data_IF_561376248746
#
_entry.id   IF_561376248746
#
_cell.length_a   1.000
_cell.length_b   1.000
_cell.length_c   1.000
_cell.angle_alpha   90.00
_cell.angle_beta   90.00
_cell.angle_gamma   90.00
#
_symmetry.space_group_name_H-M   'P 1'
#
loop_
_entity.id
_entity.type
_entity.pdbx_description
1 polymer ?
#
# COMPACT_ATOMS: atom_id res chain seq x y z
N UNK A 1 -28.23 26.99 40.25
CA UNK A 1 -27.50 28.34 39.87
C UNK A 1 -26.71 28.37 40.99
N UNK A 2 -25.00 28.24 41.00
CA UNK A 2 -24.15 28.54 41.94
C UNK A 2 -24.08 27.88 42.91
N UNK A 3 -22.94 27.21 43.86
CA UNK A 3 -21.28 28.01 43.43
C UNK A 3 -20.45 27.23 44.40
N UNK A 4 -19.70 25.81 44.41
CA UNK A 4 -18.39 25.51 45.51
C UNK A 4 -17.68 26.93 46.09
N UNK A 5 -17.37 27.59 47.13
CA UNK A 5 -16.33 26.28 47.95
C UNK A 5 -15.70 26.06 49.15
N UNK A 6 -14.68 25.09 49.70
CA UNK A 6 -13.73 25.25 50.18
C UNK A 6 -12.96 25.29 51.30
N UNK A 7 -12.22 24.57 51.72
CA UNK A 7 -11.14 24.25 52.98
C UNK A 7 -11.43 23.35 54.17
N UNK A 8 -10.56 22.62 54.68
CA UNK A 8 -9.03 22.35 54.85
C UNK A 8 -8.64 21.67 55.69
N UNK A 9 -7.25 21.19 56.19
CA UNK A 9 -6.79 20.62 57.07
C UNK A 9 -6.74 18.58 57.71
N UNK A 10 -5.73 18.59 58.13
CA UNK A 10 -4.59 18.22 58.05
C UNK A 10 -4.02 16.93 58.52
N UNK A 11 -2.53 16.62 58.39
CA UNK A 11 -1.36 15.63 59.27
C UNK A 11 -1.74 14.27 59.47
N UNK A 12 -1.04 13.41 59.00
CA UNK A 12 0.49 13.19 58.75
C UNK A 12 0.90 11.97 59.36
N UNK A 13 2.40 11.95 59.28
CA UNK A 13 2.93 10.42 59.40
C UNK A 13 3.18 9.14 58.83
N UNK A 14 3.71 8.52 57.88
CA UNK A 14 5.86 8.55 58.21
C UNK A 14 6.02 6.87 59.04
N UNK A 15 5.92 6.30 57.80
CA UNK A 15 6.64 4.76 58.05
C UNK A 15 7.58 4.09 56.96
N UNK A 16 8.63 3.78 56.23
CA UNK A 16 9.52 3.19 55.75
C UNK A 16 9.81 2.72 56.68
N UNK A 17 10.25 1.65 57.09
CA UNK A 17 11.52 0.50 55.56
C UNK A 17 11.18 -0.81 55.66
N UNK A 18 12.32 -1.60 54.88
CA UNK A 18 12.57 -3.05 54.33
C UNK A 18 11.90 -3.67 52.84
N UNK A 19 13.01 -3.88 52.17
CA UNK A 19 14.68 -4.54 52.17
C UNK A 19 14.36 -5.61 51.50
N UNK A 20 14.83 -6.13 50.69
CA UNK A 20 14.87 -7.63 50.01
C UNK A 20 15.77 -7.02 48.90
N UNK A 21 17.54 -7.41 48.68
CA UNK A 21 18.66 -7.72 47.82
C UNK A 21 18.22 -8.70 46.92
N UNK A 22 18.55 -8.36 45.81
CA UNK A 22 18.78 -9.77 45.28
C UNK A 22 19.99 -9.19 44.05
N UNK A 23 20.83 -10.03 44.06
CA UNK A 23 22.44 -10.05 43.26
C UNK A 23 22.41 -10.05 42.05
N UNK A 24 23.38 -9.20 41.26
CA UNK A 24 24.29 -9.25 40.28
C UNK A 24 24.87 -10.43 40.38
N UNK A 25 25.29 -11.45 39.58
CA UNK A 25 26.34 -12.59 39.60
C UNK A 25 27.01 -12.54 38.07
N UNK A 26 28.09 -11.85 38.03
CA UNK A 26 28.90 -11.62 36.97
C UNK A 26 29.74 -12.96 36.89
N UNK A 27 29.97 -13.28 36.19
CA UNK A 27 30.85 -15.17 36.28
C UNK A 27 31.94 -14.57 34.78
N UNK A 28 33.10 -14.14 34.84
CA UNK A 28 34.35 -13.83 33.87
C UNK A 28 35.00 -15.55 33.81
N UNK A 29 35.42 -15.57 33.05
CA UNK A 29 36.62 -17.08 32.44
C UNK A 29 36.10 -17.43 31.12
N UNK A 30 37.45 -16.07 30.19
CA UNK A 30 38.37 -16.91 29.93
C UNK A 30 38.22 -17.75 28.60
N UNK A 31 39.35 -16.66 27.64
CA UNK A 31 40.06 -17.00 26.52
C UNK A 31 40.31 -18.45 26.22
N UNK A 32 40.03 -18.80 25.24
CA UNK A 32 41.18 -19.64 23.86
C UNK A 32 40.84 -19.21 22.44
N UNK A 33 42.17 -18.29 22.29
CA UNK A 33 42.65 -17.71 20.48
C UNK A 33 42.71 -19.15 20.34
N UNK A 34 42.61 -19.63 18.59
CA UNK A 34 43.00 -20.32 17.65
C UNK A 34 42.67 -19.85 16.31
N UNK A 35 43.41 -19.20 15.83
CA UNK A 35 44.12 -19.25 14.55
C UNK A 35 43.44 -18.28 12.93
N UNK A 36 43.73 -17.42 12.61
CA UNK A 36 43.56 -17.16 10.79
C UNK A 36 43.56 -18.21 10.20
N UNK A 37 42.74 -18.19 9.48
CA UNK A 37 42.92 -18.51 7.77
C UNK A 37 42.36 -17.91 6.87
N UNK A 38 43.00 -16.93 6.00
CA UNK A 38 43.07 -16.18 4.87
C UNK A 38 42.70 -16.83 3.86
N UNK A 39 41.38 -16.53 3.07
CA UNK A 39 41.40 -16.89 1.37
C UNK A 39 40.61 -14.97 0.58
N UNK A 40 41.62 -14.52 -0.04
CA UNK A 40 41.45 -15.07 -1.01
C UNK A 40 40.48 -15.19 -2.23
N UNK A 41 40.59 -13.50 -3.00
CA UNK A 41 39.85 -13.26 -3.89
C UNK A 41 40.32 -14.15 -5.50
N UNK A 42 39.63 -14.42 -6.22
CA UNK A 42 40.12 -14.06 -7.55
C UNK A 42 39.28 -13.10 -8.43
N UNK A 43 39.53 -12.04 -8.59
CA UNK A 43 39.17 -11.01 -10.03
C UNK A 43 39.30 -12.09 -11.19
N UNK A 44 37.64 -12.07 -11.92
CA UNK A 44 38.00 -12.29 -13.89
C UNK A 44 36.71 -11.88 -13.63
N UNK A 45 36.79 -10.90 -15.14
CA UNK A 45 36.04 -10.38 -15.76
C UNK A 45 36.23 -10.99 -16.99
N UNK A 46 34.82 -11.52 -17.99
CA UNK A 46 35.19 -10.58 -19.40
C UNK A 46 33.80 -10.68 -19.64
N UNK A 47 33.74 -9.71 -20.24
CA UNK A 47 32.49 -9.05 -21.27
C UNK A 47 31.98 -10.08 -21.74
N UNK A 48 30.10 -10.60 -22.00
CA UNK A 48 29.51 -10.89 -23.34
C UNK A 48 28.41 -10.29 -23.07
N UNK A 49 27.48 -9.29 -23.75
CA UNK A 49 26.40 -8.62 -23.97
C UNK A 49 25.54 -10.32 -24.50
N UNK A 50 24.38 -10.27 -23.89
CA UNK A 50 23.18 -10.98 -23.78
C UNK A 50 22.02 -10.61 -24.11
N UNK A 51 21.48 -9.80 -25.20
CA UNK A 51 19.85 -9.15 -25.76
C UNK A 51 19.07 -10.39 -24.71
N UNK A 52 18.19 -10.05 -23.71
CA UNK A 52 17.60 -10.47 -23.27
C UNK A 52 16.06 -10.18 -23.77
N UNK A 53 15.74 -10.78 -25.04
CA UNK A 53 14.26 -10.92 -25.39
C UNK A 53 13.46 -11.58 -24.70
N UNK A 54 13.07 -11.04 -23.93
CA UNK A 54 11.07 -10.99 -23.95
C UNK A 54 10.58 -12.11 -24.10
N UNK A 55 10.68 -13.39 -23.93
CA UNK A 55 9.66 -14.76 -24.34
C UNK A 55 8.08 -14.40 -23.73
N UNK A 56 7.32 -14.75 -24.42
CA UNK A 56 5.89 -14.56 -24.14
C UNK A 56 5.35 -15.42 -22.83
N UNK A 57 6.35 -16.38 -22.26
CA UNK A 57 5.98 -17.14 -21.56
C UNK A 57 6.14 -16.61 -20.12
N UNK A 58 7.64 -15.63 -19.68
CA UNK A 58 7.68 -14.99 -19.13
C UNK A 58 6.58 -14.21 -18.35
N UNK A 59 5.58 -13.26 -19.36
CA UNK A 59 4.75 -12.07 -18.99
C UNK A 59 3.75 -13.23 -18.62
N UNK A 60 3.34 -14.56 -18.79
CA UNK A 60 2.36 -15.50 -17.68
C UNK A 60 2.36 -16.05 -16.75
N UNK A 61 4.04 -16.37 -16.19
CA UNK A 61 4.17 -16.86 -15.56
C UNK A 61 4.25 -15.30 -13.67
N UNK A 62 4.13 -14.42 -14.49
CA UNK A 62 4.59 -13.01 -13.87
C UNK A 62 3.00 -12.82 -13.37
N UNK A 63 2.09 -12.90 -14.09
CA UNK A 63 0.97 -13.06 -13.84
C UNK A 63 -0.26 -14.31 -13.05
N UNK A 64 0.73 -15.43 -13.25
CA UNK A 64 0.33 -16.47 -11.98
C UNK A 64 0.93 -15.93 -10.80
N UNK A 65 1.80 -15.50 -10.42
CA UNK A 65 2.54 -15.08 -9.04
C UNK A 65 1.52 -13.32 -8.48
N UNK A 66 0.92 -13.21 -9.76
CA UNK A 66 0.21 -11.46 -9.08
C UNK A 66 -1.13 -12.38 -9.06
N UNK A 67 -1.54 -13.33 -9.30
CA UNK A 67 -3.02 -14.15 -8.56
C UNK A 67 -2.79 -14.63 -7.53
N UNK A 68 -1.19 -15.13 -7.35
CA UNK A 68 -0.52 -15.72 -5.70
C UNK A 68 -0.80 -14.71 -4.77
N UNK A 69 -0.11 -13.84 -5.22
CA UNK A 69 -0.12 -12.51 -4.36
C UNK A 69 -1.17 -11.83 -4.29
N UNK A 70 -2.51 -12.03 -4.63
CA UNK A 70 -3.87 -11.47 -4.61
C UNK A 70 -4.82 -12.69 -3.59
N UNK A 71 -3.75 -14.12 -3.18
CA UNK A 71 -4.26 -15.12 -2.82
C UNK A 71 -5.62 -16.28 -3.81
N UNK A 72 -5.04 -16.40 -4.87
CA UNK A 72 -5.66 -17.26 -6.19
C UNK A 72 -4.64 -18.40 -5.75
N UNK A 73 -4.31 -19.26 -5.20
CA UNK A 73 -3.77 -20.28 -5.54
C UNK A 73 -3.78 -21.52 -6.68
N UNK A 74 -3.56 -21.40 -7.69
CA UNK A 74 -3.75 -22.24 -8.71
C UNK A 74 -4.43 -23.42 -8.01
N UNK A 75 -5.20 -24.34 -8.62
CA UNK A 75 -5.76 -25.35 -8.31
C UNK A 75 -4.62 -26.42 -8.50
N UNK A 76 -4.08 -27.40 -8.19
CA UNK A 76 -3.52 -28.22 -8.71
C UNK A 76 -4.12 -29.03 -10.29
N UNK A 77 -4.29 -28.22 -11.28
CA UNK A 77 -5.13 -28.38 -12.10
C UNK A 77 -4.24 -29.52 -12.99
N UNK A 78 -4.65 -31.10 -13.13
CA UNK A 78 -4.35 -32.00 -13.63
C UNK A 78 -5.21 -31.38 -15.18
N UNK A 79 -3.96 -30.90 -16.04
CA UNK A 79 -3.91 -31.07 -17.38
C UNK A 79 -5.34 -31.72 -18.52
N UNK A 80 -5.91 -30.70 -18.58
CA UNK A 80 -7.09 -30.38 -19.46
C UNK A 80 -8.20 -29.08 -19.49
N UNK A 81 -8.20 -28.23 -20.63
CA UNK A 81 -8.88 -26.97 -20.72
C UNK A 81 -8.78 -26.35 -20.39
N UNK A 82 -7.90 -25.46 -20.48
CA UNK A 82 -8.20 -24.08 -20.41
C UNK A 82 -7.60 -22.84 -22.01
N UNK A 83 -7.95 -23.47 -22.67
CA UNK A 83 -8.21 -23.08 -24.18
C UNK A 83 -8.95 -22.25 -24.60
N UNK A 84 -9.99 -22.03 -24.13
CA UNK A 84 -11.51 -21.63 -24.41
C UNK A 84 -11.90 -20.14 -24.11
N UNK A 85 -10.83 -19.93 -23.01
CA UNK A 85 -11.62 -18.31 -22.49
C UNK A 85 -10.44 -17.84 -22.94
N UNK A 86 -9.79 -17.44 -23.96
CA UNK A 86 -8.15 -16.77 -24.05
C UNK A 86 -8.29 -15.98 -25.35
N UNK A 87 -9.45 -16.18 -26.65
CA UNK A 87 -9.55 -15.55 -27.28
C UNK A 87 -11.45 -14.79 -27.89
N UNK A 88 -11.25 -13.62 -27.81
CA UNK A 88 -11.64 -12.55 -28.83
C UNK A 88 -10.60 -11.54 -29.59
N UNK A 89 -10.61 -11.83 -31.12
CA UNK A 89 -9.76 -10.72 -31.83
C UNK A 89 -8.44 -11.24 -32.45
N UNK A 90 -8.69 -12.06 -33.21
CA UNK A 90 -7.60 -12.59 -34.42
C UNK A 90 -7.75 -11.99 -35.58
N UNK A 91 -7.08 -10.82 -36.17
CA UNK A 91 -6.70 -10.46 -36.63
C UNK A 91 -5.34 -9.91 -36.84
N UNK A 92 -4.25 -10.71 -37.82
CA UNK A 92 -2.82 -10.47 -37.83
C UNK A 92 -2.50 -9.30 -38.82
N UNK A 93 -1.52 -8.32 -37.96
CA UNK A 93 -1.03 -7.52 -38.74
C UNK A 93 -0.22 -7.93 -39.94
N UNK A 94 -0.66 -7.48 -41.05
CA UNK A 94 -0.05 -7.67 -42.61
C UNK A 94 1.26 -6.95 -42.09
N UNK A 95 2.60 -8.06 -42.95
CA UNK A 95 3.78 -7.59 -43.20
C UNK A 95 3.61 -6.40 -44.06
N UNK A 96 3.63 -5.15 -43.46
CA UNK A 96 4.55 -3.70 -44.63
C UNK A 96 6.29 -3.53 -44.13
N UNK A 97 6.92 -3.54 -45.43
CA UNK A 97 8.10 -3.59 -45.31
C UNK A 97 8.64 -2.27 -45.16
N UNK A 98 9.98 -1.91 -44.44
CA UNK A 98 10.72 -1.24 -44.27
C UNK A 98 11.02 0.43 -44.64
N UNK A 99 10.55 1.28 -44.37
CA UNK A 99 10.85 2.68 -44.65
C UNK A 99 12.37 3.10 -43.67
N UNK A 100 13.45 3.03 -43.66
CA UNK A 100 14.57 3.82 -43.39
C UNK A 100 14.27 5.07 -42.84
N UNK A 101 13.78 6.00 -41.63
CA UNK A 101 13.64 6.90 -41.14
C UNK A 101 15.14 7.13 -40.19
N UNK A 102 15.72 7.87 -40.70
CA UNK A 102 17.11 8.57 -39.58
C UNK A 102 17.07 8.56 -38.14
N UNK A 103 17.52 7.66 -37.62
CA UNK A 103 17.98 7.64 -36.10
C UNK A 103 18.09 9.51 -35.28
N UNK A 104 17.41 9.73 -35.37
CA UNK A 104 17.47 11.30 -34.12
C UNK A 104 17.89 11.13 -32.77
N UNK A 105 18.97 11.60 -32.36
CA UNK A 105 19.43 11.55 -31.22
C UNK A 105 19.19 11.92 -30.55
N UNK A 106 17.90 11.39 -28.94
CA UNK A 106 17.91 11.62 -27.86
C UNK A 106 17.10 12.87 -27.41
N UNK A 107 15.74 12.19 -27.64
CA UNK A 107 14.53 13.17 -26.83
C UNK A 107 14.59 12.28 -25.57
N UNK A 108 15.35 12.37 -24.72
CA UNK A 108 15.57 12.23 -23.22
C UNK A 108 14.78 12.71 -21.99
N UNK A 109 13.66 13.44 -22.25
CA UNK A 109 12.60 13.54 -21.45
C UNK A 109 11.71 12.17 -21.66
N UNK A 110 12.10 11.78 -20.35
CA UNK A 110 10.91 10.76 -19.68
C UNK A 110 9.52 11.64 -19.53
N UNK A 111 8.65 11.24 -19.32
CA UNK A 111 7.45 11.77 -19.07
C UNK A 111 7.36 13.05 -17.56
N UNK A 112 7.45 14.31 -17.31
CA UNK A 112 7.55 14.60 -16.20
C UNK A 112 6.52 13.82 -15.06
N UNK A 113 6.77 13.37 -14.06
CA UNK A 113 6.02 12.80 -13.09
C UNK A 113 5.04 13.69 -12.36
N UNK A 114 4.39 12.66 -11.77
CA UNK A 114 3.47 13.47 -11.26
C UNK A 114 2.36 14.36 -11.97
N UNK A 115 2.53 14.85 -13.40
CA UNK A 115 2.21 15.18 -14.63
C UNK A 115 0.58 14.67 -14.68
N UNK A 116 -0.59 15.63 -15.02
CA UNK A 116 -2.01 15.04 -14.88
C UNK A 116 -1.95 14.16 -16.46
N UNK A 117 -2.75 12.85 -16.22
CA UNK A 117 -3.02 12.79 -17.27
C UNK A 117 -4.42 13.25 -18.17
N UNK A 118 -4.49 12.95 -19.37
CA UNK A 118 -5.27 13.63 -20.29
C UNK A 118 -6.41 12.45 -20.65
N UNK A 119 -7.16 13.35 -20.43
CA UNK A 119 -9.15 12.64 -20.63
C UNK A 119 -9.89 13.26 -21.68
N UNK A 120 -9.93 12.80 -22.89
CA UNK A 120 -9.88 13.26 -24.07
C UNK A 120 -12.00 13.52 -24.03
N UNK A 121 -13.04 12.55 -23.25
CA UNK A 121 -14.09 13.01 -23.02
C UNK A 121 -14.43 14.86 -22.52
N UNK A 122 -15.33 15.68 -22.66
CA UNK A 122 -15.64 16.73 -22.24
C UNK A 122 -16.06 16.46 -20.40
N UNK A 123 -16.85 15.91 -20.37
CA UNK A 123 -17.43 15.08 -18.72
C UNK A 123 -16.35 14.40 -18.06
N UNK A 124 -15.34 14.59 -18.06
CA UNK A 124 -14.27 13.49 -17.90
C UNK A 124 -13.51 14.73 -16.58
N UNK A 125 -13.71 16.60 -17.20
CA UNK A 125 -12.65 16.98 -16.38
C UNK A 125 -13.34 17.26 -15.40
N UNK A 126 -14.56 17.72 -14.70
CA UNK A 126 -14.87 18.06 -13.76
C UNK A 126 -15.06 16.70 -12.78
N UNK A 127 -14.97 15.42 -13.13
CA UNK A 127 -14.88 13.86 -12.23
C UNK A 127 -13.66 13.95 -11.75
N UNK A 128 -12.19 14.05 -12.91
CA UNK A 128 -10.84 14.14 -12.34
C UNK A 128 -10.88 15.15 -11.66
N UNK A 129 -11.21 16.67 -11.77
CA UNK A 129 -11.13 17.38 -10.68
C UNK A 129 -11.91 17.06 -9.44
N UNK A 130 -13.16 16.43 -9.65
CA UNK A 130 -13.11 15.68 -7.80
C UNK A 130 -12.73 14.71 -7.23
N UNK A 131 -11.88 13.99 -8.27
CA UNK A 131 -11.16 12.43 -7.37
C UNK A 131 -9.92 13.54 -7.09
N UNK A 132 -9.55 14.06 -7.64
CA UNK A 132 -8.10 15.08 -6.65
C UNK A 132 -8.24 15.77 -5.88
N UNK A 133 -9.32 16.49 -5.98
CA UNK A 133 -10.30 16.70 -4.76
C UNK A 133 -10.30 16.11 -3.30
N UNK A 134 -10.85 14.80 -3.78
CA UNK A 134 -11.23 13.82 -2.51
C UNK A 134 -9.65 13.17 -2.24
N UNK A 135 -8.47 13.37 -3.45
CA UNK A 135 -7.04 12.38 -2.65
C UNK A 135 -6.88 13.44 -2.15
N UNK A 136 -6.52 14.81 -2.57
CA UNK A 136 -5.96 15.71 -1.61
C UNK A 136 -6.64 15.84 -0.55
N UNK A 137 -7.91 15.77 -0.31
CA UNK A 137 -7.85 15.81 1.58
C UNK A 137 -7.67 14.94 2.20
N UNK A 138 -7.38 13.53 1.73
CA UNK A 138 -6.45 12.09 3.09
C UNK A 138 -5.30 12.89 3.80
N UNK A 139 -4.15 13.42 3.34
CA UNK A 139 -2.96 13.91 4.09
C UNK A 139 -4.20 14.52 5.58
N UNK A 140 -4.63 15.53 5.19
CA UNK A 140 -5.40 16.40 6.38
C UNK A 140 -6.25 15.41 7.48
N UNK A 141 -7.18 14.99 6.49
CA UNK A 141 -8.01 13.76 7.32
C UNK A 141 -7.10 13.16 8.74
N UNK A 142 -5.93 12.56 7.87
CA UNK A 142 -4.96 12.16 9.11
C UNK A 142 -4.76 13.42 10.53
N UNK A 143 -5.17 14.30 10.64
CA UNK A 143 -4.98 15.40 11.71
C UNK A 143 -6.43 15.04 12.19
N UNK A 144 -7.26 14.70 11.89
CA UNK A 144 -8.90 14.57 12.65
C UNK A 144 -8.98 12.94 12.95
N UNK A 145 -8.69 12.96 14.47
CA UNK A 145 -9.11 11.60 14.57
C UNK A 145 -10.34 11.21 14.41
N UNK A 146 -11.45 11.83 14.08
CA UNK A 146 -12.96 10.73 13.35
C UNK A 146 -13.00 10.41 12.70
N UNK A 147 -11.72 10.80 11.12
CA UNK A 147 -12.14 10.55 9.97
C UNK A 147 -10.94 10.57 9.24
N UNK A 148 -10.50 8.87 9.66
CA UNK A 148 -8.76 8.72 8.91
C UNK A 148 -8.96 8.42 7.43
N UNK A 149 -8.00 8.56 6.79
CA UNK A 149 -8.18 8.23 5.13
C UNK A 149 -8.50 6.84 5.25
N UNK A 150 -9.30 6.46 4.11
CA UNK A 150 -9.83 5.47 4.10
C UNK A 150 -8.79 4.02 3.59
N UNK A 151 -7.33 4.55 3.59
CA UNK A 151 -6.58 3.50 3.82
C UNK A 151 -5.40 3.07 4.97
N UNK A 152 -5.78 3.92 6.65
CA UNK A 152 -5.56 3.52 7.60
C UNK A 152 -6.09 3.49 8.33
N UNK A 153 -6.62 2.45 9.11
CA UNK A 153 -7.54 2.00 10.08
C UNK A 153 -7.36 2.47 11.17
N UNK A 154 -8.35 2.70 12.18
CA UNK A 154 -8.32 3.38 13.36
C UNK A 154 -7.80 2.78 14.29
N UNK A 155 -7.83 1.34 14.17
CA UNK A 155 -6.43 0.54 15.17
C UNK A 155 -5.22 0.90 15.36
N UNK A 156 -4.78 0.80 13.41
CA UNK A 156 -3.36 1.37 12.99
C UNK A 156 -3.08 2.88 13.90
N UNK A 157 -3.77 4.00 14.14
CA UNK A 157 -3.77 4.85 14.16
C UNK A 157 -3.39 5.03 16.15
N UNK A 158 -4.59 4.07 16.39
CA UNK A 158 -4.38 3.84 17.94
C UNK A 158 -3.27 3.25 18.30
N UNK A 159 -2.51 2.05 17.75
CA UNK A 159 -1.35 1.23 18.25
C UNK A 159 0.05 2.04 17.97
N UNK A 160 -0.26 3.26 17.09
CA UNK A 160 0.68 3.86 16.53
C UNK A 160 1.10 5.41 18.37
N UNK A 161 -0.20 6.03 18.13
CA UNK A 161 -0.27 6.90 19.46
C UNK A 161 0.15 6.24 20.32
N UNK A 162 -0.58 5.32 21.03
CA UNK A 162 -0.22 4.23 22.47
C UNK A 162 1.19 3.49 22.92
N UNK A 163 1.49 3.14 21.23
CA UNK A 163 2.72 2.09 21.51
C UNK A 163 2.17 0.73 21.89
N UNK A 164 1.04 0.53 22.17
CA UNK A 164 0.49 -0.46 22.14
C UNK A 164 0.05 -1.52 21.07
N UNK A 165 1.20 -2.30 20.99
CA UNK A 165 0.93 -3.30 19.44
C UNK A 165 2.17 -3.33 18.52
N UNK A 166 1.83 -3.12 16.67
CA UNK A 166 2.91 -3.65 16.21
C UNK A 166 3.87 -2.03 16.39
N UNK A 167 4.84 -2.19 15.77
CA UNK A 167 5.89 -0.83 15.52
C UNK A 167 4.95 -0.13 14.36
N UNK A 168 4.66 1.74 14.09
CA UNK A 168 4.36 2.09 13.17
C UNK A 168 4.74 3.63 12.87
N UNK A 169 6.45 3.69 13.40
CA UNK A 169 7.28 4.54 13.90
C UNK A 169 6.95 5.41 12.45
N UNK A 170 6.92 5.13 10.96
CA UNK A 170 6.89 5.75 9.85
C UNK A 170 5.52 6.08 9.74
N UNK A 171 4.44 5.90 9.98
CA UNK A 171 3.29 6.36 10.22
C UNK A 171 3.07 8.00 11.07
N UNK A 172 3.70 7.63 12.77
CA UNK A 172 3.43 8.47 13.60
C UNK A 172 4.40 9.70 12.94
N UNK A 173 5.32 9.64 11.72
CA UNK A 173 6.40 9.93 11.61
C UNK A 173 5.77 11.32 10.98
N UNK A 174 4.92 10.02 9.75
CA UNK A 174 4.06 11.25 8.77
C UNK A 174 3.54 11.90 9.40
N UNK A 175 2.25 11.59 10.12
CA UNK A 175 1.24 12.46 10.80
C UNK A 175 1.61 13.57 11.48
N UNK A 176 2.82 13.43 11.96
CA UNK A 176 3.75 15.03 12.79
C UNK A 176 4.44 15.95 11.51
N UNK A 177 4.80 15.68 10.14
CA UNK A 177 4.95 16.00 8.72
C UNK A 177 3.90 16.42 8.09
N UNK A 178 2.90 16.06 7.92
CA UNK A 178 1.80 16.48 7.64
C UNK A 178 1.58 17.64 8.38
N UNK A 179 0.85 17.29 9.53
CA UNK A 179 0.63 19.16 10.80
C UNK A 179 1.67 20.15 10.38
N UNK A 180 3.31 19.67 10.13
CA UNK A 180 3.82 21.02 9.88
C UNK A 180 3.69 21.58 8.10
N UNK A 181 3.35 20.38 7.26
CA UNK A 181 2.58 20.81 5.93
C UNK A 181 1.47 21.89 5.99
N UNK A 182 0.64 21.49 6.43
CA UNK A 182 -0.73 22.53 7.01
C UNK A 182 -0.46 23.75 7.48
N UNK A 183 0.49 23.97 8.64
CA UNK A 183 1.18 24.64 9.12
C UNK A 183 1.99 25.64 9.07
N UNK A 184 2.62 25.10 7.11
CA UNK A 184 3.72 25.86 6.66
C UNK A 184 3.38 27.05 6.31
N UNK A 185 4.74 28.14 6.54
CA UNK A 185 4.62 29.25 6.02
C UNK A 185 5.55 29.42 5.00
N UNK A 186 5.24 30.94 3.98
CA UNK A 186 6.12 30.88 2.59
C UNK A 186 7.56 30.63 2.88
N UNK A 187 8.38 31.07 4.04
CA UNK A 187 9.72 30.75 4.85
C UNK A 187 9.90 29.67 5.58
N UNK A 188 8.72 28.58 5.30
CA UNK A 188 9.35 27.37 6.35
C UNK A 188 8.76 26.28 5.35
N UNK A 189 8.16 26.54 4.13
CA UNK A 189 8.46 26.00 3.00
C UNK A 189 9.01 24.92 2.76
N UNK A 190 10.31 25.09 2.19
CA UNK A 190 11.87 24.45 2.11
C UNK A 190 11.73 23.54 2.98
N UNK A 191 12.29 24.10 4.12
CA UNK A 191 12.80 23.17 5.13
C UNK A 191 11.41 22.07 5.39
N UNK A 192 9.70 22.01 5.51
CA UNK A 192 9.01 21.37 5.47
C UNK A 192 9.30 19.84 4.06
N UNK A 193 9.45 20.45 3.34
CA UNK A 193 10.14 19.58 1.99
C UNK A 193 11.65 18.65 2.40
N UNK A 194 12.28 19.18 2.93
CA UNK A 194 13.17 18.95 3.40
C UNK A 194 13.04 17.43 4.40
N UNK A 195 12.70 18.10 5.46
CA UNK A 195 11.95 17.26 6.32
C UNK A 195 11.16 16.02 5.70
N UNK A 196 10.42 15.87 4.45
CA UNK A 196 9.94 14.56 4.04
C UNK A 196 10.65 14.14 3.24
N UNK A 197 11.81 14.73 2.84
CA UNK A 197 13.02 14.00 2.16
C UNK A 197 13.84 13.13 2.98
N UNK A 198 13.96 13.75 4.08
CA UNK A 198 14.91 13.04 5.20
C UNK A 198 14.15 11.91 5.50
N UNK A 199 12.69 11.67 5.68
CA UNK A 199 11.83 10.44 6.01
C UNK A 199 11.81 9.75 5.09
N UNK A 200 11.82 9.90 3.66
CA UNK A 200 11.36 8.78 2.76
C UNK A 200 13.20 8.67 2.51
N UNK A 201 14.41 9.10 2.95
CA UNK A 201 15.16 8.66 2.59
C UNK A 201 15.89 7.27 4.01
N UNK A 202 15.37 7.82 4.73
CA UNK A 202 15.27 7.13 6.24
C UNK A 202 14.66 5.55 6.14
N UNK A 203 13.45 6.00 5.42
CA UNK A 203 12.71 4.74 4.67
C UNK A 203 13.19 4.12 3.55
N UNK A 204 14.26 4.76 2.52
CA UNK A 204 14.78 4.00 1.90
C UNK A 204 16.05 3.07 2.52
N UNK A 205 16.38 3.72 3.30
CA UNK A 205 17.70 3.36 4.12
C UNK A 205 17.64 2.07 4.77
N UNK A 206 16.25 1.56 5.71
CA UNK A 206 15.67 0.78 6.39
C UNK A 206 14.70 0.19 6.25
N UNK A 207 14.19 0.27 5.30
CA UNK A 207 13.12 -0.67 4.91
C UNK A 207 13.23 -2.14 5.12
N UNK A 208 14.63 -2.57 4.28
CA UNK A 208 15.09 -4.45 4.84
C UNK A 208 15.07 -4.42 6.63
N UNK A 209 15.16 -3.80 7.67
CA UNK A 209 15.07 -4.12 9.14
C UNK A 209 13.66 -4.05 9.54
N UNK A 210 12.38 -3.22 8.82
CA UNK A 210 11.62 -2.97 9.04
C UNK A 210 10.87 -4.40 8.78
N UNK A 211 9.98 -4.41 10.33
CA UNK A 211 8.68 -5.80 10.24
C UNK A 211 7.53 -5.79 8.99
N UNK A 212 6.78 -6.88 9.19
CA UNK A 212 5.38 -6.26 8.27
C UNK A 212 4.35 -5.13 8.37
N UNK A 213 4.48 -4.65 9.62
CA UNK A 213 3.81 -3.39 9.93
C UNK A 213 4.36 -1.99 9.47
N UNK A 214 5.32 -2.24 10.18
CA UNK A 214 6.49 -1.08 10.01
C UNK A 214 6.81 -0.42 8.64
N UNK A 215 6.56 -1.91 7.79
CA UNK A 215 6.98 -1.58 5.98
C UNK A 215 5.24 -1.67 5.68
N UNK A 216 4.36 -1.75 6.57
CA UNK A 216 2.86 -1.09 5.86
C UNK A 216 2.76 0.60 5.92
N UNK A 217 3.29 0.85 7.48
CA UNK A 217 3.21 2.43 7.93
C UNK A 217 4.40 3.16 6.83
N UNK A 218 5.50 2.64 6.37
CA UNK A 218 6.15 3.26 5.79
C UNK A 218 5.35 3.30 4.22
N UNK A 219 4.96 2.39 3.35
CA UNK A 219 3.97 2.30 2.58
C UNK A 219 2.74 3.15 2.44
N UNK A 220 2.29 3.36 3.27
CA UNK A 220 1.11 4.29 3.62
C UNK A 220 1.56 5.82 3.80
N UNK A 221 2.73 6.18 4.31
CA UNK A 221 3.27 7.30 4.63
C UNK A 221 4.12 7.72 3.54
N UNK A 222 4.55 6.77 2.50
CA UNK A 222 5.00 7.43 1.07
C UNK A 222 3.82 7.54 0.19
N UNK A 223 2.50 7.13 0.32
CA UNK A 223 1.15 7.30 -0.03
C UNK A 223 1.05 8.87 -0.35
N UNK A 224 0.85 9.15 1.35
CA UNK A 224 0.81 10.50 1.74
C UNK A 224 1.39 11.48 1.12
N UNK A 225 3.04 11.23 1.34
CA UNK A 225 3.83 12.31 0.90
C UNK A 225 3.70 11.97 -0.86
N UNK A 226 3.48 11.17 -2.05
CA UNK A 226 2.51 11.56 -3.35
C UNK A 226 1.28 12.15 -2.99
N UNK A 227 0.68 12.37 -1.74
CA UNK A 227 -0.69 13.09 -1.93
C UNK A 227 -0.11 14.30 -1.58
N UNK A 228 0.73 14.57 -0.72
CA UNK A 228 1.29 16.14 -0.68
C UNK A 228 1.66 16.83 -1.74
N UNK A 229 2.53 15.67 -2.62
CA UNK A 229 3.29 16.14 -4.08
C UNK A 229 2.26 16.65 -4.51
N UNK A 230 1.12 16.30 -4.89
CA UNK A 230 -0.34 16.75 -5.81
C UNK A 230 -0.81 18.26 -5.59
N UNK A 231 -0.25 18.48 -4.07
CA UNK A 231 -0.61 19.80 -3.36
C UNK A 231 0.23 20.73 -4.22
N UNK A 232 1.42 20.61 -3.98
CA UNK A 232 2.43 21.55 -3.62
C UNK A 232 3.77 20.98 -4.51
N UNK A 233 4.88 21.56 -5.38
CA UNK A 233 5.77 21.16 -6.02
C UNK A 233 6.82 20.92 -5.04
N UNK A 234 7.77 20.15 -4.55
CA UNK A 234 8.74 20.51 -4.22
C UNK A 234 10.01 21.73 -4.30
N UNK A 235 9.75 22.53 -3.59
CA UNK A 235 10.77 23.60 -3.58
C UNK A 235 11.92 23.14 -3.17
N UNK A 236 12.91 23.59 -4.63
CA UNK A 236 14.44 23.06 -4.48
C UNK A 236 15.14 21.95 -3.85
N UNK A 237 14.14 20.80 -4.35
CA UNK A 237 14.45 19.43 -4.06
C UNK A 237 14.77 18.83 -5.05
N UNK A 238 15.36 18.72 -6.12
CA UNK A 238 15.75 18.05 -7.31
C UNK A 238 15.52 16.33 -7.50
N UNK A 239 15.10 15.93 -8.06
CA UNK A 239 14.85 14.44 -7.97
C UNK A 239 14.23 13.95 -6.84
N UNK A 240 13.65 14.50 -5.92
CA UNK A 240 12.62 13.96 -5.11
C UNK A 240 11.66 12.95 -5.78
N UNK A 241 11.17 13.51 -6.84
CA UNK A 241 9.49 12.68 -6.75
C UNK A 241 10.50 11.22 -7.99
N UNK A 242 11.34 11.25 -8.29
CA UNK A 242 12.35 9.97 -8.65
C UNK A 242 12.46 9.18 -7.51
N UNK A 243 13.09 9.68 -6.18
CA UNK A 243 13.57 9.17 -5.13
C UNK A 243 12.35 8.85 -4.61
N UNK A 244 11.41 9.24 -4.53
CA UNK A 244 10.12 9.11 -3.27
C UNK A 244 9.57 7.97 -4.13
N UNK A 245 9.16 7.75 -5.48
CA UNK A 245 8.79 6.57 -6.42
C UNK A 245 9.51 5.29 -6.26
N UNK A 246 10.74 5.52 -6.45
CA UNK A 246 11.95 4.11 -6.29
C UNK A 246 11.70 4.23 -4.66
N UNK A 247 11.22 4.30 -3.55
CA UNK A 247 11.58 4.43 -2.21
C UNK A 247 10.00 3.50 -2.59
N UNK A 248 8.70 3.88 -2.98
CA UNK A 248 7.50 3.17 -3.01
C UNK A 248 7.90 2.02 -3.39
N UNK A 249 8.66 1.94 -4.74
CA UNK A 249 8.51 0.33 -5.23
C UNK A 249 9.55 -0.44 -4.18
N UNK A 250 10.23 -0.35 -3.55
CA UNK A 250 11.24 -1.05 -2.40
C UNK A 250 11.06 -1.61 -1.67
N UNK A 251 9.83 -0.64 -1.10
CA UNK A 251 8.85 -1.43 0.18
C UNK A 251 8.10 -1.36 0.08
N UNK A 252 7.05 -1.55 -1.68
CA UNK A 252 5.89 -2.44 -1.85
C UNK A 252 6.53 -3.91 -2.47
N UNK A 253 7.80 -4.11 -2.82
CA UNK A 253 8.21 -5.38 -3.23
C UNK A 253 8.84 -5.76 -1.47
N UNK A 254 9.26 -5.30 -0.80
CA UNK A 254 9.66 -5.82 0.31
C UNK A 254 7.98 -6.46 1.10
N UNK A 255 7.45 -5.84 1.08
CA UNK A 255 5.79 -6.19 1.62
C UNK A 255 5.10 -7.09 0.89
N UNK A 256 5.49 -7.35 -0.31
CA UNK A 256 5.12 -8.60 -1.39
C UNK A 256 5.86 -9.80 -0.81
N UNK A 257 7.30 -9.78 -0.26
CA UNK A 257 7.75 -10.69 -0.09
C UNK A 257 7.70 -10.59 1.62
N UNK A 258 7.82 -9.98 2.35
CA UNK A 258 7.23 -10.04 3.71
C UNK A 258 5.61 -10.95 3.67
N UNK A 259 5.00 -11.03 2.81
CA UNK A 259 3.36 -11.47 3.03
C UNK A 259 3.08 -12.21 2.13
N UNK A 260 3.18 -14.04 2.59
CA UNK A 260 2.56 -15.15 1.97
C UNK A 260 1.11 -14.31 1.26
N UNK A 261 0.57 -14.67 0.09
CA UNK A 261 -0.44 -14.45 -0.81
C UNK A 261 -1.83 -14.09 0.15
N UNK A 262 -2.78 -13.48 -0.15
CA UNK A 262 -3.82 -12.19 0.85
C UNK A 262 -4.35 -13.61 1.66
N UNK A 263 -4.59 -14.71 1.06
CA UNK A 263 -5.00 -15.84 1.79
C UNK A 263 -4.14 -16.93 2.77
N UNK A 264 -3.92 -16.43 3.29
CA UNK A 264 -3.72 -17.78 4.90
C UNK A 264 -4.43 -18.42 4.32
N UNK A 265 -4.82 -19.72 4.18
CA UNK A 265 -5.55 -20.50 4.03
C UNK A 265 -6.69 -21.01 4.92
N UNK A 266 -5.39 -20.90 6.30
CA UNK A 266 -6.06 -20.95 7.99
C UNK A 266 -5.55 -20.04 8.30
N UNK A 267 -6.86 -19.06 9.09
CA UNK A 267 -5.96 -17.80 9.83
C UNK A 267 -5.97 -18.75 10.92
N UNK A 268 -5.20 -17.92 12.08
CA UNK A 268 -5.02 -18.76 13.49
C UNK A 268 -6.16 -18.63 14.33
N UNK A 269 -6.31 -19.93 14.93
CA UNK A 269 -7.64 -20.03 15.80
C UNK A 269 -7.71 -19.21 16.93
N UNK A 270 -6.82 -18.31 16.94
CA UNK A 270 -7.10 -16.96 18.15
C UNK A 270 -7.83 -15.67 17.01
N UNK A 271 -8.89 -15.41 17.76
CA UNK A 271 -9.74 -14.36 17.12
C UNK A 271 -8.65 -13.21 17.02
N UNK A 272 -7.99 -12.74 17.86
CA UNK A 272 -7.14 -11.26 17.86
C UNK A 272 -6.24 -11.45 16.73
N UNK A 273 -5.34 -11.74 16.59
CA UNK A 273 -4.21 -12.29 15.56
C UNK A 273 -4.90 -12.46 14.53
N UNK A 274 -6.23 -13.25 14.19
CA UNK A 274 -7.25 -13.15 12.74
C UNK A 274 -7.56 -11.83 12.55
N UNK A 275 -8.23 -10.88 13.59
CA UNK A 275 -8.86 -9.45 13.59
C UNK A 275 -7.07 -8.84 12.74
N UNK A 276 -6.32 -8.65 13.74
CA UNK A 276 -5.23 -7.93 13.12
C UNK A 276 -4.31 -8.05 11.69
N UNK A 277 -4.32 -9.77 11.30
CA UNK A 277 -4.08 -10.20 10.09
C UNK A 277 -4.67 -9.85 8.94
N UNK A 278 -6.47 -9.39 9.55
CA UNK A 278 -7.53 -8.85 8.54
C UNK A 278 -7.29 -7.44 8.11
N UNK A 279 -7.00 -6.47 9.45
CA UNK A 279 -6.82 -5.45 9.08
C UNK A 279 -5.25 -5.06 8.33
N UNK A 280 -4.25 -5.56 8.33
CA UNK A 280 -3.17 -5.33 7.68
C UNK A 280 -3.57 -6.05 6.64
N UNK A 281 -4.32 -6.57 6.19
CA UNK A 281 -4.36 -7.11 4.68
C UNK A 281 -5.39 -6.06 4.40
N UNK A 282 -6.48 -5.41 4.89
CA UNK A 282 -7.51 -4.51 4.42
C UNK A 282 -6.45 -3.33 4.34
N UNK A 283 -6.06 -2.69 5.01
CA UNK A 283 -5.01 -1.56 4.83
C UNK A 283 -4.03 -1.08 3.67
N UNK A 284 -3.41 -2.64 3.29
CA UNK A 284 -2.73 -2.77 2.76
C UNK A 284 -3.64 -2.88 1.12
N UNK A 285 -4.48 -3.46 0.92
CA UNK A 285 -5.69 -3.71 -0.36
C UNK A 285 -5.71 -2.33 -0.51
N UNK A 286 -6.13 -1.37 0.39
CA UNK A 286 -6.75 0.08 0.29
C UNK A 286 -5.55 0.86 0.31
N UNK A 287 -4.25 0.78 0.76
CA UNK A 287 -3.30 1.80 0.15
C UNK A 287 -3.08 1.49 -1.22
N UNK A 288 -3.09 0.20 -2.16
CA UNK A 288 -2.21 0.01 -3.47
C UNK A 288 -3.80 0.35 -4.25
N UNK A 289 -4.92 0.04 -4.22
CA UNK A 289 -5.99 0.58 -5.05
C UNK A 289 -6.13 1.74 -4.74
N UNK A 290 -5.31 3.43 -3.51
CA UNK A 290 -5.47 4.86 -4.11
C UNK A 290 -3.95 4.67 -5.07
N UNK A 291 -2.91 3.93 -4.90
CA UNK A 291 -1.89 3.76 -6.02
C UNK A 291 -2.12 3.50 -7.40
N UNK A 292 -3.02 2.73 -7.53
CA UNK A 292 -3.81 1.95 -8.95
C UNK A 292 -4.44 3.45 -9.35
N UNK A 293 -5.71 4.28 -8.37
CA UNK A 293 -5.91 5.08 -8.67
C UNK A 293 -5.17 6.70 -9.17
N UNK A 294 -4.38 6.56 -8.32
CA UNK A 294 -3.46 7.96 -8.68
C UNK A 294 -2.63 7.61 -10.03
N UNK A 295 -2.55 6.30 -10.41
CA UNK A 295 -2.10 5.89 -11.77
C UNK A 295 -2.93 6.30 -12.87
N UNK A 296 -3.51 5.82 -12.71
CA UNK A 296 -4.86 6.39 -13.35
C UNK A 296 -5.27 7.76 -13.94
N UNK A 297 -4.90 8.63 -12.88
CA UNK A 297 -5.41 10.09 -13.08
C UNK A 297 -3.73 10.74 -13.05
N UNK A 298 -2.40 10.41 -12.88
CA UNK A 298 -1.44 11.15 -13.03
C UNK A 298 -0.18 10.23 -13.20
N UNK A 299 0.38 10.83 -14.26
CA UNK A 299 1.97 9.49 -14.46
C UNK A 299 3.03 9.48 -13.61
N UNK A 300 2.78 7.91 -13.30
CA UNK A 300 3.37 7.99 -12.18
C UNK A 300 3.92 6.53 -12.46
N UNK A 301 5.22 6.06 -12.23
CA UNK A 301 5.95 4.62 -12.57
C UNK A 301 5.94 4.29 -11.22
N UNK A 302 5.47 3.40 -10.83
CA UNK A 302 5.12 2.36 -9.10
C UNK A 302 4.70 1.27 -9.75
N UNK A 303 5.68 0.14 -9.04
CA UNK A 303 5.13 -1.06 -9.27
C UNK A 303 3.93 -1.42 -8.75
N UNK A 304 3.36 -0.52 -7.57
CA UNK A 304 2.28 -1.14 -6.97
C UNK A 304 1.03 -0.35 -7.77
N UNK A 305 1.21 0.78 -8.65
CA UNK A 305 0.38 1.19 -9.27
C UNK A 305 0.19 0.49 -10.83
N UNK A 306 1.01 -0.25 -11.21
CA UNK A 306 1.52 -1.36 -12.34
C UNK A 306 0.55 -2.93 -11.82
N UNK A 307 -1.08 -2.49 -12.72
CA UNK A 307 -1.02 -4.61 -12.16
C UNK A 307 -1.76 -5.00 -13.67
N UNK A 308 -1.31 -5.68 -14.63
CA UNK A 308 -1.52 -6.70 -15.49
C UNK A 308 -2.30 -7.94 -15.44
N UNK A 309 -3.45 -7.45 -14.74
CA UNK A 309 -4.38 -8.91 -14.92
C UNK A 309 -5.45 -9.56 -15.52
N UNK A 310 -6.14 -10.31 -16.03
CA UNK A 310 -7.21 -10.55 -16.22
C UNK A 310 -8.27 -9.45 -17.43
N UNK A 311 -8.14 -7.91 -17.82
CA UNK A 311 -8.85 -7.06 -18.02
C UNK A 311 -9.47 -6.25 -17.31
N UNK A 312 -8.72 -6.73 -15.54
CA UNK A 312 -8.93 -5.41 -14.67
C UNK A 312 -7.65 -4.28 -14.62
N UNK A 313 -8.50 -3.28 -14.08
CA UNK A 313 -7.63 -1.80 -13.97
C UNK A 313 -7.63 -1.83 -12.27
N UNK A 314 -8.57 -1.64 -11.74
CA UNK A 314 -8.36 -2.02 -10.45
C UNK A 314 -8.78 -3.14 -9.53
N UNK A 315 -8.00 -3.93 -9.48
CA UNK A 315 -8.43 -5.22 -8.45
C UNK A 315 -7.28 -5.41 -7.19
N UNK A 316 -7.88 -6.19 -5.98
CA UNK A 316 -9.13 -5.90 -5.87
C UNK A 316 -9.36 -4.79 -4.97
N UNK A 317 -10.75 -4.37 -5.32
CA UNK A 317 -11.50 -3.14 -4.79
C UNK A 317 -11.71 -3.10 -3.04
N UNK A 318 -11.64 -2.60 -2.10
CA UNK A 318 -11.87 -2.51 -1.01
C UNK A 318 -12.87 -3.19 -0.85
N UNK A 319 -12.99 -3.77 0.79
CA UNK A 319 -13.61 -5.00 1.66
C UNK A 319 -14.96 -4.09 2.08
N UNK A 320 -16.11 -4.82 2.91
CA UNK A 320 -17.11 -3.96 3.55
C UNK A 320 -16.30 -2.89 4.84
N UNK A 321 -17.09 -1.99 4.62
CA UNK A 321 -16.85 -0.37 5.35
C UNK A 321 -17.30 -1.15 6.95
N UNK A 322 -18.34 -2.21 7.11
CA UNK A 322 -18.76 -2.84 8.15
C UNK A 322 -17.51 -3.29 9.08
N UNK A 323 -16.77 -4.16 8.33
CA UNK A 323 -15.82 -5.04 8.71
C UNK A 323 -14.46 -4.25 9.57
N UNK A 324 -14.43 -3.06 8.07
CA UNK A 324 -12.91 -1.74 8.20
C UNK A 324 -13.37 -1.23 9.47
N UNK A 325 -14.41 -0.82 10.27
CA UNK A 325 -14.67 0.41 11.20
C UNK A 325 -15.43 -0.50 12.51
N UNK A 326 -15.25 -1.89 12.53
CA UNK A 326 -15.98 -2.68 13.78
C UNK A 326 -15.12 -2.13 15.12
N UNK A 327 -15.42 -2.05 16.41
CA UNK A 327 -15.11 -1.07 16.81
C UNK A 327 -14.36 -2.05 18.40
N UNK A 328 -14.68 -3.13 18.10
CA UNK A 328 -14.13 -4.73 18.92
C UNK A 328 -14.18 -5.93 17.99
N UNK A 329 -13.76 -6.31 18.27
CA UNK A 329 -13.40 -7.80 17.97
C UNK A 329 -14.75 -8.89 17.71
N UNK A 330 -15.75 -8.69 18.33
CA UNK A 330 -16.79 -9.90 18.19
C UNK A 330 -17.90 -8.91 17.60
N UNK A 331 -17.87 -7.40 17.19
CA UNK A 331 -18.65 -7.24 15.96
C UNK A 331 -17.74 -7.73 14.76
N UNK A 332 -16.56 -7.80 14.44
CA UNK A 332 -15.77 -7.75 13.86
C UNK A 332 -15.94 -9.36 13.37
N UNK A 333 -15.94 -10.31 14.12
CA UNK A 333 -15.71 -11.63 14.02
C UNK A 333 -17.28 -12.17 13.55
N UNK A 334 -18.55 -11.87 14.09
CA UNK A 334 -19.84 -11.67 13.55
C UNK A 334 -19.99 -11.25 11.75
N UNK A 335 -19.40 -10.04 12.16
CA UNK A 335 -19.62 -9.40 10.52
C UNK A 335 -18.78 -10.28 9.44
N UNK A 336 -17.48 -11.30 10.39
CA UNK A 336 -16.81 -11.41 9.05
C UNK A 336 -17.22 -12.93 8.79
N UNK A 337 -17.32 -13.63 9.32
CA UNK A 337 -18.03 -15.12 9.96
C UNK A 337 -19.46 -14.74 8.27
N UNK A 338 -20.50 -13.65 8.46
CA UNK A 338 -21.42 -13.52 7.30
C UNK A 338 -20.84 -13.46 6.42
N UNK A 339 -19.58 -12.74 6.03
CA UNK A 339 -19.22 -11.83 4.87
C UNK A 339 -18.00 -12.99 4.14
N UNK A 340 -17.82 -14.09 5.20
CA UNK A 340 -16.91 -15.24 4.42
C UNK A 340 -17.59 -16.49 4.05
N UNK A 341 -18.91 -16.42 4.08
CA UNK A 341 -19.79 -17.72 3.58
C UNK A 341 -20.02 -17.63 2.19
N UNK A 342 -19.71 -16.16 1.27
CA UNK A 342 -19.19 -16.72 0.03
C UNK A 342 -18.42 -15.47 -0.39
N UNK A 343 -16.59 -16.23 -0.41
CA UNK A 343 -15.49 -15.60 -0.50
C UNK A 343 -15.51 -14.40 -1.68
N UNK A 344 -16.08 -13.58 -1.91
CA UNK A 344 -16.02 -12.56 -3.23
C UNK A 344 -15.22 -11.64 -3.10
N UNK A 345 -14.62 -11.54 -4.41
CA UNK A 345 -13.94 -10.30 -4.94
C UNK A 345 -14.26 -9.20 -5.42
N UNK A 346 -14.12 -7.86 -5.75
CA UNK A 346 -14.54 -6.87 -6.45
C UNK A 346 -13.38 -6.55 -7.37
N UNK A 347 -13.69 -6.38 -8.84
CA UNK A 347 -12.74 -5.79 -9.50
C UNK A 347 -13.77 -4.53 -10.65
N UNK A 348 -12.90 -3.57 -11.08
CA UNK A 348 -13.30 -2.74 -11.93
C UNK A 348 -12.59 -2.91 -13.35
N UNK A 349 -13.08 -3.37 -14.63
CA UNK A 349 -12.43 -3.47 -16.10
C UNK A 349 -12.16 -2.18 -16.24
N UNK A 350 -11.19 -2.29 -17.63
CA UNK A 350 -10.95 -1.18 -18.33
C UNK A 350 -11.58 -0.74 -18.92
N UNK A 351 -13.28 -1.23 -18.97
CA UNK A 351 -14.12 -0.40 -19.40
C UNK A 351 -14.98 0.49 -18.71
N UNK A 352 -14.86 0.04 -17.16
CA UNK A 352 -15.43 0.80 -15.97
C UNK A 352 -16.42 0.01 -15.37
N UNK A 353 -16.46 -1.24 -15.91
CA UNK A 353 -17.51 -2.37 -15.45
C UNK A 353 -17.09 -3.12 -14.05
N UNK A 354 -18.07 -2.82 -13.10
CA UNK A 354 -17.61 -3.43 -11.75
C UNK A 354 -18.10 -5.41 -11.90
N UNK A 355 -17.13 -5.67 -11.63
CA UNK A 355 -17.23 -7.05 -11.20
C UNK A 355 -17.15 -8.28 -10.46
N UNK A 356 -17.77 -9.19 -9.88
CA UNK A 356 -17.70 -9.68 -8.31
C UNK A 356 -17.11 -11.25 -9.04
N UNK A 357 -15.88 -11.50 -8.71
CA UNK A 357 -15.36 -12.52 -8.74
C UNK A 357 -15.50 -13.16 -7.72
N UNK A 358 -15.99 -14.46 -7.58
CA UNK A 358 -16.13 -15.61 -6.56
C UNK A 358 -15.37 -16.77 -6.92
N UNK A 359 -14.53 -17.08 -6.04
CA UNK A 359 -13.97 -18.13 -6.07
C UNK A 359 -14.12 -19.87 -5.28
N UNK A 360 -14.88 -20.67 -6.65
CA UNK A 360 -15.08 -22.06 -6.34
C UNK A 360 -13.99 -22.90 -6.52
N UNK A 361 -14.05 -24.00 -5.40
CA UNK A 361 -13.34 -25.15 -5.55
C UNK A 361 -12.41 -25.32 -6.63
N UNK A 362 -13.27 -25.02 -8.09
CA UNK A 362 -13.02 -25.86 -9.24
C UNK A 362 -12.93 -24.42 -10.42
N UNK A 363 -13.25 -23.21 -9.87
CA UNK A 363 -13.21 -22.25 -11.45
C UNK A 363 -13.17 -20.55 -10.59
N UNK A 364 -13.10 -19.60 -11.21
CA UNK A 364 -13.78 -17.94 -10.88
C UNK A 364 -14.40 -17.74 -11.78
N UNK A 365 -15.53 -17.50 -10.86
CA UNK A 365 -16.99 -17.34 -11.68
C UNK A 365 -16.80 -15.83 -11.70
N UNK A 366 -17.33 -15.17 -12.53
CA UNK A 366 -17.14 -13.50 -13.29
C UNK A 366 -18.66 -13.07 -12.89
N UNK A 367 -19.22 -12.22 -12.31
CA UNK A 367 -20.96 -11.84 -12.37
C UNK A 367 -20.66 -10.05 -12.17
N UNK A 368 -21.63 -9.41 -13.13
CA UNK A 368 -21.55 -8.09 -12.90
C UNK A 368 -22.48 -7.83 -12.01
N UNK A 369 -21.88 -6.90 -11.22
CA UNK A 369 -22.44 -6.31 -9.69
C UNK A 369 -23.05 -4.95 -9.85
N UNK A 370 -24.39 -4.47 -9.44
CA UNK A 370 -24.74 -3.24 -9.59
C UNK A 370 -24.01 -2.21 -8.81
N UNK A 371 -23.31 -1.09 -8.85
CA UNK A 371 -23.10 0.11 -8.49
C UNK A 371 -23.27 0.42 -7.19
N UNK A 372 -24.83 0.65 -6.87
CA UNK A 372 -25.64 0.64 -5.95
C UNK A 372 -25.29 0.06 -4.83
N UNK A 373 -25.48 -1.23 -5.19
CA UNK A 373 -25.21 -2.64 -3.77
C UNK A 373 -23.46 -2.48 -3.34
N UNK A 374 -23.03 -2.42 -4.39
CA UNK A 374 -21.49 -2.58 -3.92
C UNK A 374 -21.06 -1.21 -3.25
N UNK A 375 -21.65 0.36 -3.60
CA UNK A 375 -21.11 1.23 -3.19
C UNK A 375 -21.85 1.25 -1.90
N UNK A 376 -23.12 0.42 -1.26
CA UNK A 376 -23.77 0.79 0.01
C UNK A 376 -22.71 -0.45 1.57
N UNK A 377 -21.87 -1.22 0.55
CA UNK A 377 -21.26 -1.86 1.49
C UNK A 377 -19.58 -1.17 1.71
N UNK A 378 -19.28 -0.82 0.82
CA UNK A 378 -17.72 -0.30 0.48
C UNK A 378 -18.01 1.06 1.22
N UNK A 379 -18.55 2.03 1.71
CA UNK A 379 -18.37 3.16 2.15
C UNK A 379 -17.76 4.15 1.13
N UNK A 380 -16.91 4.95 1.77
CA UNK A 380 -16.80 6.43 0.83
C UNK A 380 -15.44 6.48 0.09
N UNK A 381 -14.65 4.94 0.17
CA UNK A 381 -13.92 4.88 -0.68
C UNK A 381 -14.47 4.17 -2.16
N UNK A 382 -15.67 3.97 -2.31
CA UNK A 382 -16.48 3.47 -3.05
C UNK A 382 -16.78 4.57 -4.15
N UNK A 383 -16.77 5.85 -3.46
CA UNK A 383 -17.32 6.91 -4.39
C UNK A 383 -16.40 7.32 -4.81
N UNK A 384 -14.81 6.94 -4.66
CA UNK A 384 -13.30 7.41 -5.73
C UNK A 384 -13.38 6.49 -6.96
N UNK A 385 -13.63 5.28 -6.15
CA UNK A 385 -13.83 4.02 -7.59
C UNK A 385 -14.95 4.03 -8.34
N UNK A 386 -16.21 4.96 -8.19
CA UNK A 386 -16.95 5.43 -9.22
C UNK A 386 -16.66 6.63 -9.93
N UNK A 387 -15.97 7.43 -9.58
CA UNK A 387 -15.53 8.54 -10.24
C UNK A 387 -14.72 7.72 -11.07
N UNK A 388 -13.77 6.90 -10.60
CA UNK A 388 -12.87 6.60 -11.58
C UNK A 388 -13.39 5.12 -12.85
N UNK A 389 -14.27 4.68 -12.24
CA UNK A 389 -15.41 3.65 -13.39
C UNK A 389 -15.68 4.30 -14.58
N UNK A 390 -16.07 5.82 -14.08
CA UNK A 390 -16.77 6.62 -15.30
C UNK A 390 -15.71 7.40 -15.79
N UNK A 391 -14.50 7.32 -15.44
CA UNK A 391 -13.58 8.31 -16.72
C UNK A 391 -12.47 7.01 -17.64
N UNK A 392 -13.31 5.50 -17.54
CA UNK A 392 -12.55 4.61 -18.02
C UNK A 392 -13.45 4.38 -19.14
#
# INVERSE_FOLDING_TARGET
MGSAPSAAHSMGKKSEPHGSTTSLTLARGSSRSTNLKTSAFPQTSPNSAASLGWSAEDIWDAGLRVLDMFGLETPLFSDQSIDSLLYPFSEEPSMIENGISTLTPWDLSGPSLFEHRTFPRPNHGPLVSLAMQILRSYPFMMLQKAALPPFISPLQSSWAETGVGPTQQSLLTCMGLVQLFKSRTDSSRKLVWRLIKLEQEKIFSKHAEFDKWELLAAFQALLVYCLLRLQEVPVGNDGFEAALLTTVNLVFNALVLSTGGIRKLKFPDDPGVTWMDWIYNESRRRTVLIFQILNILIEMSTEASSFPTCGFVLIPLANNATLWNANDIEEWRTEFELCNKEPKLHGLSQTGVLTKLQLTDDCVVLSSVKWEEWRAEVGEIGTLVMIVGALL
#
